data_IF_309628752592
#
_entry.id   IF_309628752592
#
_cell.length_a   1.000
_cell.length_b   1.000
_cell.length_c   1.000
_cell.angle_alpha   90.00
_cell.angle_beta   90.00
_cell.angle_gamma   90.00
#
_symmetry.space_group_name_H-M   'P 1'
#
loop_
_entity.id
_entity.type
_entity.pdbx_description
1 polymer ?
#
# COMPACT_ATOMS: atom_id res chain seq x y z
N UNK A 1 -6.05 -52.98 9.45
CA UNK A 1 -6.97 -51.66 10.02
C UNK A 1 -5.94 -50.65 10.15
N UNK A 2 -4.80 -50.56 10.66
CA UNK A 2 -3.46 -49.47 11.28
C UNK A 2 -2.84 -49.29 10.30
N UNK A 3 -2.66 -49.22 9.11
CA UNK A 3 -2.24 -48.66 7.88
C UNK A 3 -2.99 -47.31 7.55
N UNK A 4 -4.12 -46.95 7.47
CA UNK A 4 -5.23 -46.45 7.03
C UNK A 4 -5.74 -45.27 8.16
N UNK A 5 -5.16 -45.51 9.39
CA UNK A 5 -5.20 -44.33 10.27
C UNK A 5 -3.52 -43.65 10.51
N UNK A 6 -2.54 -44.34 9.77
CA UNK A 6 -1.45 -43.43 9.54
C UNK A 6 -0.73 -43.01 8.31
N UNK A 7 -1.85 -43.06 7.29
CA UNK A 7 -1.89 -41.85 6.44
C UNK A 7 -2.69 -41.23 6.63
N UNK A 8 -4.03 -40.96 7.57
CA UNK A 8 -5.49 -40.24 7.90
C UNK A 8 -4.36 -39.59 9.10
N UNK A 9 -3.44 -39.33 9.24
CA UNK A 9 -2.67 -38.69 10.46
C UNK A 9 -1.92 -37.65 10.09
N UNK A 10 -0.88 -38.12 9.17
CA UNK A 10 -0.16 -37.68 8.01
C UNK A 10 -0.40 -36.66 7.25
N UNK A 11 -1.91 -36.50 6.90
CA UNK A 11 -2.33 -35.92 5.78
C UNK A 11 -2.92 -34.68 7.09
N UNK A 12 -3.06 -35.30 7.89
CA UNK A 12 -3.49 -34.06 9.12
C UNK A 12 -2.61 -32.71 9.27
N UNK A 13 -1.08 -33.32 9.22
CA UNK A 13 -0.40 -32.65 9.83
C UNK A 13 0.20 -31.45 8.64
N UNK A 14 0.06 -32.05 7.01
CA UNK A 14 0.00 -30.83 5.75
C UNK A 14 -1.29 -29.47 6.04
N UNK A 15 -2.12 -29.61 7.25
CA UNK A 15 -3.17 -28.64 7.04
C UNK A 15 -2.71 -27.81 8.13
N UNK A 16 -1.95 -27.77 9.02
CA UNK A 16 -1.39 -26.49 9.84
C UNK A 16 -0.35 -25.80 9.60
N UNK A 17 -0.67 -25.58 8.43
CA UNK A 17 0.63 -24.22 7.40
C UNK A 17 -0.14 -23.30 7.30
N UNK A 18 -1.08 -22.75 8.12
CA UNK A 18 -1.63 -21.42 8.66
C UNK A 18 -0.25 -20.50 8.41
N UNK A 19 0.17 -20.57 7.15
CA UNK A 19 1.03 -19.48 7.47
C UNK A 19 1.01 -17.97 7.98
N UNK A 20 1.65 -17.83 8.93
CA UNK A 20 1.20 -16.15 9.58
C UNK A 20 1.00 -15.56 8.40
N UNK A 21 -0.04 -14.92 7.83
CA UNK A 21 -0.18 -13.94 6.98
C UNK A 21 0.04 -12.93 7.84
N UNK A 22 1.36 -12.64 8.19
CA UNK A 22 1.86 -11.03 8.56
C UNK A 22 0.92 -10.12 8.27
N UNK A 23 0.21 -9.30 9.79
CA UNK A 23 -0.98 -9.21 9.74
C UNK A 23 -0.69 -7.84 8.51
N UNK A 24 -1.27 -7.74 7.31
CA UNK A 24 -1.55 -6.58 6.13
C UNK A 24 -2.57 -6.50 7.16
N UNK A 25 -2.93 -5.27 8.34
CA UNK A 25 -3.57 -5.22 8.83
C UNK A 25 -5.40 -5.65 8.10
N UNK A 26 -6.34 -6.18 8.78
CA UNK A 26 -7.27 -6.68 8.07
C UNK A 26 -7.76 -5.71 8.65
N UNK A 27 -8.36 -4.51 8.19
CA UNK A 27 -8.96 -3.45 8.58
C UNK A 27 -8.32 -1.95 8.86
N UNK A 28 -7.27 -1.94 7.98
CA UNK A 28 -6.91 -1.10 7.88
C UNK A 28 -7.81 -0.06 6.45
N UNK A 29 -8.00 1.55 6.94
CA UNK A 29 -8.86 2.19 6.20
C UNK A 29 -7.90 2.80 4.72
N UNK A 30 -6.64 2.41 4.52
CA UNK A 30 -6.14 2.86 3.14
C UNK A 30 -4.46 1.84 3.24
N UNK A 31 -5.24 0.29 2.79
CA UNK A 31 -4.19 -0.84 2.67
C UNK A 31 -3.44 -0.10 2.02
N UNK A 32 -1.89 -0.62 1.91
CA UNK A 32 -0.88 -0.29 0.27
C UNK A 32 -0.62 -1.48 -0.48
N UNK A 33 -2.01 -2.32 -0.35
CA UNK A 33 -1.85 -3.79 -1.39
C UNK A 33 -2.02 -3.10 -3.09
N UNK A 34 -1.32 -3.92 -4.14
CA UNK A 34 -1.31 -2.87 -5.26
C UNK A 34 -3.05 -3.45 -5.72
N UNK A 35 -3.03 -2.63 -7.20
CA UNK A 35 -4.06 -2.46 -7.81
C UNK A 35 -5.47 -2.09 -6.62
N UNK A 36 -5.33 -1.09 -5.16
CA UNK A 36 -6.15 -0.76 -4.53
C UNK A 36 -6.37 0.63 -5.18
N UNK A 37 -7.66 1.45 -5.25
CA UNK A 37 -8.29 2.54 -5.58
C UNK A 37 -9.33 3.64 -5.05
N UNK A 38 -8.97 4.28 -4.52
CA UNK A 38 -10.39 5.79 -3.89
C UNK A 38 -10.46 6.58 -5.08
N UNK A 39 -11.67 6.65 -5.20
CA UNK A 39 -12.07 7.90 -5.87
C UNK A 39 -12.95 8.73 -5.10
N UNK A 40 -12.66 10.04 -5.04
CA UNK A 40 -12.89 11.52 -4.49
C UNK A 40 -13.58 12.36 -5.09
N UNK A 41 -14.48 12.72 -4.89
CA UNK A 41 -15.22 14.50 -5.23
C UNK A 41 -14.77 15.32 -4.29
N UNK A 42 -13.38 16.27 -5.39
CA UNK A 42 -12.88 17.14 -4.34
C UNK A 42 -13.94 18.76 -5.14
N UNK A 43 -14.34 19.22 -4.16
CA UNK A 43 -15.13 20.62 -4.70
C UNK A 43 -13.60 21.60 -3.79
N UNK A 44 -13.31 22.48 -4.58
CA UNK A 44 -12.44 23.54 -4.64
C UNK A 44 -13.04 24.82 -4.30
N UNK A 45 -13.41 25.87 -3.66
CA UNK A 45 -13.58 27.46 -3.49
C UNK A 45 -12.32 27.82 -3.71
N UNK A 46 -12.07 28.86 -4.79
CA UNK A 46 -11.12 30.03 -4.98
C UNK A 46 -11.53 31.15 -4.88
N UNK A 47 -11.28 32.31 -4.59
CA UNK A 47 -11.99 33.71 -4.98
C UNK A 47 -13.19 33.71 -5.43
N UNK A 48 -13.96 32.88 -4.52
CA UNK A 48 -15.52 32.77 -4.99
C UNK A 48 -15.88 31.88 -6.73
N UNK A 49 -14.85 31.21 -7.08
CA UNK A 49 -15.10 30.41 -8.05
C UNK A 49 -15.04 29.00 -7.21
N UNK A 50 -16.19 28.35 -7.37
CA UNK A 50 -15.84 26.78 -7.21
C UNK A 50 -16.39 25.91 -7.93
N UNK A 51 -15.24 24.51 -8.10
CA UNK A 51 -14.52 23.58 -9.05
C UNK A 51 -14.60 22.28 -8.35
N UNK A 52 -15.85 21.45 -8.86
CA UNK A 52 -15.49 20.16 -8.35
C UNK A 52 -15.17 19.41 -9.71
N UNK A 53 -14.71 18.52 -9.36
CA UNK A 53 -13.81 17.04 -9.72
C UNK A 53 -13.80 15.90 -9.37
N UNK A 54 -13.52 14.72 -9.95
CA UNK A 54 -12.96 13.70 -9.51
C UNK A 54 -11.49 13.60 -8.88
N UNK A 55 -10.82 12.62 -8.63
CA UNK A 55 -9.23 12.63 -7.91
C UNK A 55 -9.25 11.31 -7.44
N UNK A 56 -8.67 10.53 -8.44
CA UNK A 56 -8.15 9.26 -7.95
C UNK A 56 -6.67 9.12 -7.38
N UNK A 57 -6.73 8.26 -6.47
CA UNK A 57 -5.49 7.51 -6.10
C UNK A 57 -5.60 5.75 -6.08
N UNK A 58 -4.39 5.62 -6.44
CA UNK A 58 -4.29 3.90 -6.54
C UNK A 58 -2.69 3.40 -6.00
N UNK A 59 -2.49 2.49 -5.64
CA UNK A 59 -1.70 1.41 -5.40
C UNK A 59 -1.12 0.70 -6.47
N UNK A 60 0.58 1.45 -7.24
CA UNK A 60 1.05 0.17 -8.02
C UNK A 60 1.57 -1.03 -7.59
N UNK A 61 2.65 -1.63 -8.13
CA UNK A 61 3.34 -2.56 -8.02
C UNK A 61 4.51 -1.72 -7.03
N UNK A 62 4.69 -2.81 -5.97
CA UNK A 62 6.29 -1.63 -5.22
C UNK A 62 7.25 -1.62 -5.84
N UNK A 63 8.22 -0.60 -5.39
CA UNK A 63 9.29 0.08 -6.19
C UNK A 63 10.29 -0.35 -5.12
N UNK A 64 11.87 -0.27 -5.42
CA UNK A 64 13.02 -0.55 -4.76
C UNK A 64 13.55 0.86 -5.26
N UNK A 65 13.36 1.47 -3.78
CA UNK A 65 14.65 2.75 -3.64
C UNK A 65 15.46 2.89 -2.76
N UNK A 66 16.91 2.90 -3.42
CA UNK A 66 18.45 2.79 -2.13
C UNK A 66 18.17 1.20 -1.53
N UNK A 67 17.84 0.25 -2.65
CA UNK A 67 17.82 -0.87 -2.04
C UNK A 67 16.09 -1.48 -1.29
N UNK A 68 15.55 -0.60 -0.75
CA UNK A 68 14.28 -1.06 -0.02
C UNK A 68 12.85 -1.11 -0.63
N UNK A 69 12.10 -2.34 -0.68
CA UNK A 69 11.04 -1.93 -1.29
C UNK A 69 9.79 -0.79 -0.94
N UNK A 70 9.41 0.08 -1.09
CA UNK A 70 8.38 0.99 -1.08
C UNK A 70 7.04 0.71 -1.57
N UNK A 71 5.75 0.12 -1.47
CA UNK A 71 4.66 0.45 -2.03
C UNK A 71 4.35 2.02 -2.65
N UNK A 72 3.92 1.91 -3.78
CA UNK A 72 3.92 2.99 -4.49
C UNK A 72 2.52 3.42 -5.02
N UNK A 73 2.07 4.66 -4.40
CA UNK A 73 0.74 5.09 -4.32
C UNK A 73 0.86 6.70 -4.96
N UNK A 74 -0.06 6.48 -6.12
CA UNK A 74 -0.05 7.26 -7.58
C UNK A 74 -1.59 8.41 -7.27
N UNK A 75 -1.29 9.50 -7.63
CA UNK A 75 -2.45 10.37 -8.03
C UNK A 75 -2.76 10.52 -9.23
N UNK A 76 -4.11 11.04 -9.76
CA UNK A 76 -4.55 10.98 -11.38
C UNK A 76 -3.86 12.37 -11.52
N UNK A 77 -3.23 12.80 -10.67
CA UNK A 77 -2.39 13.92 -11.28
C UNK A 77 -1.20 13.69 -11.63
N UNK A 78 -0.75 12.13 -11.59
CA UNK A 78 0.54 11.73 -11.55
C UNK A 78 1.83 11.90 -10.81
N UNK A 79 1.50 12.26 -9.78
CA UNK A 79 2.27 12.20 -8.12
C UNK A 79 2.11 10.92 -7.68
N UNK A 80 3.54 10.93 -7.26
CA UNK A 80 3.96 9.50 -7.25
C UNK A 80 4.16 9.51 -5.60
N UNK A 81 3.85 8.92 -4.46
CA UNK A 81 4.47 8.74 -3.33
C UNK A 81 4.96 7.39 -2.84
N UNK A 82 6.18 7.08 -2.49
CA UNK A 82 6.74 5.98 -1.99
C UNK A 82 6.29 6.07 -0.41
N UNK A 83 5.81 4.38 0.01
CA UNK A 83 5.40 4.13 1.02
C UNK A 83 6.16 3.33 1.65
N UNK A 84 6.18 2.90 2.90
CA UNK A 84 6.17 2.00 3.74
C UNK A 84 5.42 1.92 5.05
N UNK A 85 5.14 0.86 5.31
CA UNK A 85 4.87 0.33 6.69
C UNK A 85 5.59 -0.51 7.38
N UNK A 86 5.95 0.29 8.44
CA UNK A 86 6.63 0.02 9.64
C UNK A 86 5.51 -0.47 11.03
N UNK A 87 6.20 -0.80 12.12
CA UNK A 87 5.34 -1.45 13.27
C UNK A 87 4.31 0.11 13.55
N UNK A 88 5.28 1.18 13.32
CA UNK A 88 4.17 2.94 14.56
C UNK A 88 3.50 2.96 13.00
N UNK A 89 3.57 2.07 11.83
CA UNK A 89 2.43 2.95 10.74
C UNK A 89 3.03 3.32 9.22
N UNK A 90 2.19 3.82 8.56
CA UNK A 90 2.84 4.06 7.29
C UNK A 90 2.99 5.73 7.39
N UNK A 91 4.52 5.34 6.46
CA UNK A 91 5.50 6.65 6.61
C UNK A 91 5.97 7.26 4.98
N UNK A 92 5.61 8.36 4.61
CA UNK A 92 6.12 8.41 3.54
C UNK A 92 7.50 9.16 3.43
N UNK A 93 8.41 8.21 2.53
CA UNK A 93 10.08 8.28 2.35
C UNK A 93 10.55 8.86 1.19
N UNK A 94 9.62 9.23 0.41
CA UNK A 94 9.72 10.33 -0.83
C UNK A 94 8.52 10.66 -1.62
N UNK A 95 8.87 11.24 -2.93
CA UNK A 95 7.55 11.54 -3.78
C UNK A 95 8.36 12.53 -5.04
N UNK A 96 7.79 11.83 -6.20
CA UNK A 96 7.67 12.72 -7.22
C UNK A 96 6.62 12.89 -7.98
N UNK A 97 6.55 14.35 -8.40
CA UNK A 97 5.40 14.90 -9.06
C UNK A 97 5.76 14.56 -10.86
N UNK A 98 4.77 15.03 -11.63
CA UNK A 98 4.35 14.81 -12.94
C UNK A 98 6.43 15.87 -13.12
N UNK A 99 6.61 16.79 -13.04
CA UNK A 99 7.73 17.63 -13.47
C UNK A 99 9.51 16.95 -12.94
N UNK A 100 9.36 16.07 -12.10
CA UNK A 100 10.48 15.85 -11.29
C UNK A 100 10.31 14.50 -12.24
N UNK A 101 11.96 14.81 -12.86
CA UNK A 101 12.43 13.09 -13.41
C UNK A 101 13.03 12.37 -12.27
N UNK A 102 13.36 12.72 -11.11
CA UNK A 102 13.90 11.43 -10.09
C UNK A 102 13.01 11.91 -8.67
N UNK A 103 12.64 10.99 -8.24
CA UNK A 103 12.56 10.81 -6.84
C UNK A 103 13.38 11.37 -5.93
N UNK A 104 12.21 12.69 -5.09
CA UNK A 104 12.86 13.32 -3.98
C UNK A 104 12.76 12.89 -3.15
N UNK A 105 13.95 12.27 -1.99
CA UNK A 105 13.63 11.11 -0.90
C UNK A 105 12.91 12.73 0.05
N UNK A 106 12.33 12.18 1.52
CA UNK A 106 12.22 12.77 2.51
C UNK A 106 13.57 13.19 3.45
N UNK A 107 13.86 14.10 3.87
CA UNK A 107 14.84 14.48 4.74
C UNK A 107 14.47 13.08 6.22
N UNK A 108 13.29 13.55 6.78
CA UNK A 108 12.84 12.34 7.15
C UNK A 108 11.55 12.00 7.01
N UNK A 109 11.46 10.69 7.34
CA UNK A 109 9.91 9.90 7.01
C UNK A 109 8.97 10.90 7.38
N UNK A 110 7.29 10.93 6.69
CA UNK A 110 6.89 12.07 6.88
C UNK A 110 5.45 10.74 7.20
N UNK A 111 5.16 10.51 8.68
CA UNK A 111 3.73 9.93 8.57
C UNK A 111 2.89 10.60 8.54
N UNK A 112 2.04 9.04 7.84
CA UNK A 112 0.35 9.27 7.19
C UNK A 112 -0.46 8.45 7.75
N UNK A 113 -0.24 7.60 8.47
CA UNK A 113 -1.45 6.65 9.36
C UNK A 113 -0.89 5.71 9.85
#
# INVERSE_FOLDING_TARGET
>A
MHRIGLLLALLCSLVTGCSEQHPTHQGSYFPLTPDMQWTYRVTTEVAGRVETREFVTYNSEPETLKGLPHSVRITSEGTRYYLRNVDEGIYRNGKRTIVESEVRMDSDPHWVL
#
